data_IF_496516140110
#
_entry.id   IF_496516140110
#
_cell.length_a   1.000
_cell.length_b   1.000
_cell.length_c   1.000
_cell.angle_alpha   90.00
_cell.angle_beta   90.00
_cell.angle_gamma   90.00
#
_symmetry.space_group_name_H-M   'P 1'
#
loop_
_entity.id
_entity.type
_entity.pdbx_description
1 polymer ?
#
# COMPACT_ATOMS: atom_id res chain seq x y z
N UNK A 1 12.87 -6.65 12.97
CA UNK A 1 11.64 -7.04 13.17
C UNK A 1 11.48 -8.13 13.86
N UNK A 2 10.14 -8.17 15.12
CA UNK A 2 10.02 -9.73 16.01
C UNK A 2 8.76 -9.87 15.69
N UNK A 3 8.83 -11.64 15.21
CA UNK A 3 7.55 -12.85 14.96
C UNK A 3 6.19 -11.81 14.80
N UNK A 4 5.81 -11.26 15.82
CA UNK A 4 4.72 -10.61 15.84
C UNK A 4 4.63 -9.27 15.18
N UNK A 5 5.31 -8.43 15.04
CA UNK A 5 6.00 -7.37 14.06
C UNK A 5 5.83 -7.77 12.48
N UNK A 6 6.53 -8.65 12.27
CA UNK A 6 6.08 -9.21 11.00
C UNK A 6 4.67 -9.81 10.88
N UNK A 7 3.65 -10.34 11.22
CA UNK A 7 2.83 -10.89 11.38
C UNK A 7 1.58 -9.38 11.13
N UNK A 8 2.03 -8.51 12.20
CA UNK A 8 1.39 -6.88 12.40
C UNK A 8 1.30 -5.96 10.85
N UNK A 9 3.10 -6.11 10.53
CA UNK A 9 3.04 -5.60 9.35
C UNK A 9 2.37 -6.32 7.87
N UNK A 10 2.04 -8.00 7.54
CA UNK A 10 1.77 -8.19 6.96
C UNK A 10 -0.27 -8.33 7.05
N UNK A 11 -0.84 -8.08 8.35
CA UNK A 11 -1.77 -7.80 8.39
C UNK A 11 -2.75 -6.23 8.14
N UNK A 12 -1.21 -4.95 8.38
CA UNK A 12 -1.55 -3.64 7.92
C UNK A 12 -1.68 -3.59 6.57
N UNK A 13 -0.41 -4.13 6.29
CA UNK A 13 -0.48 -4.00 4.79
C UNK A 13 -1.60 -4.41 4.12
N UNK A 14 -1.58 -5.65 4.35
CA UNK A 14 -3.02 -6.30 3.84
C UNK A 14 -4.28 -5.38 3.69
N UNK A 15 -4.66 -4.70 4.85
CA UNK A 15 -5.80 -3.86 5.55
C UNK A 15 -5.65 -2.73 3.99
N UNK A 16 -4.39 -1.72 4.18
CA UNK A 16 -4.07 -0.65 3.27
C UNK A 16 -4.35 -1.47 1.94
N UNK A 17 -3.82 -2.28 1.51
CA UNK A 17 -3.99 -2.68 0.16
C UNK A 17 -5.51 -3.24 -0.33
N UNK A 18 -6.15 -3.58 0.42
CA UNK A 18 -7.58 -3.74 0.27
C UNK A 18 -8.32 -2.28 0.51
N UNK A 19 -8.08 -1.18 1.12
CA UNK A 19 -9.00 -0.30 1.16
C UNK A 19 -8.45 0.65 -0.06
N UNK A 20 -7.33 0.17 -0.32
CA UNK A 20 -6.29 1.23 -1.81
C UNK A 20 -7.30 0.22 -2.63
N UNK A 21 -7.28 -0.79 -2.98
CA UNK A 21 -8.08 -1.66 -3.92
C UNK A 21 -9.85 -1.49 -4.07
N UNK A 22 -10.42 -1.23 -2.95
CA UNK A 22 -11.60 -0.47 -2.77
C UNK A 22 -11.91 0.91 -3.26
N UNK A 23 -11.13 1.84 -2.89
CA UNK A 23 -11.20 3.63 -3.50
C UNK A 23 -10.66 2.97 -5.31
N UNK A 24 -10.16 2.21 -5.70
CA UNK A 24 -9.58 2.12 -7.23
C UNK A 24 -10.64 1.34 -7.65
N UNK A 25 -11.59 0.53 -7.43
CA UNK A 25 -12.76 -0.23 -7.89
C UNK A 25 -11.90 -1.27 -8.06
N UNK A 26 -10.92 -1.87 -7.87
CA UNK A 26 -10.11 -2.68 -8.56
C UNK A 26 -10.41 -4.29 -7.48
N UNK A 27 -11.51 -4.08 -6.38
CA UNK A 27 -11.12 -5.19 -5.57
C UNK A 27 -11.57 -6.52 -5.78
N UNK A 28 -12.59 -6.53 -6.56
CA UNK A 28 -13.04 -7.95 -7.15
C UNK A 28 -11.74 -8.61 -8.17
N UNK A 29 -10.72 -7.79 -8.53
CA UNK A 29 -9.93 -8.62 -8.89
C UNK A 29 -8.37 -8.87 -8.54
N UNK A 30 -8.24 -8.29 -6.74
CA UNK A 30 -7.01 -8.23 -6.27
C UNK A 30 -7.47 -9.56 -5.65
N UNK A 31 -8.21 -9.53 -4.48
CA UNK A 31 -8.11 -10.97 -3.50
C UNK A 31 -7.49 -10.09 -2.22
N UNK A 32 -7.22 -11.46 -1.44
CA UNK A 32 -6.42 -11.46 0.01
C UNK A 32 -4.73 -10.79 -0.57
N UNK A 33 -4.47 -11.79 -1.24
CA UNK A 33 -3.05 -12.17 -1.70
C UNK A 33 -2.51 -10.78 -2.44
N UNK A 34 -2.82 -10.32 -3.63
CA UNK A 34 -2.77 -9.01 -3.90
C UNK A 34 -3.08 -7.90 -3.40
N UNK A 35 -4.08 -7.75 -2.60
CA UNK A 35 -4.17 -6.80 -1.36
C UNK A 35 -2.51 -6.30 -0.44
N UNK A 36 -2.35 -7.94 -0.10
CA UNK A 36 -1.21 -7.88 0.94
C UNK A 36 0.04 -6.88 0.30
N UNK A 37 0.04 -7.79 -1.13
CA UNK A 37 1.38 -7.14 -2.17
C UNK A 37 1.03 -5.86 -2.16
N UNK A 38 0.52 -5.58 -2.39
CA UNK A 38 -0.45 -4.00 -2.91
C UNK A 38 -0.29 -3.39 -1.70
N UNK A 39 -0.43 -3.66 -0.49
CA UNK A 39 0.09 -2.90 0.68
C UNK A 39 1.31 -2.96 0.84
N UNK A 40 2.18 -3.53 0.68
CA UNK A 40 3.69 -3.62 0.99
C UNK A 40 4.41 -2.81 -0.16
N UNK A 41 4.29 -3.03 -1.31
CA UNK A 41 4.74 -2.33 -2.15
C UNK A 41 4.40 -0.77 -2.62
N UNK A 42 3.11 -0.99 -1.82
CA UNK A 42 2.52 0.38 -2.09
C UNK A 42 2.99 1.69 -0.58
N UNK A 43 3.34 0.72 0.35
CA UNK A 43 4.41 1.48 1.36
C UNK A 43 5.45 1.76 1.06
N UNK A 44 6.51 1.16 0.55
CA UNK A 44 7.58 1.25 0.33
C UNK A 44 7.69 2.58 -0.61
N UNK A 45 6.49 2.99 -1.56
CA UNK A 45 6.41 4.16 -2.76
C UNK A 45 5.90 5.56 -1.76
N UNK A 46 4.74 5.10 -0.25
CA UNK A 46 4.45 5.86 0.55
C UNK A 46 5.31 6.74 1.27
N UNK A 47 6.33 5.82 1.84
CA UNK A 47 7.56 5.93 3.01
C UNK A 47 8.59 7.20 1.94
N UNK A 48 8.58 6.49 0.68
CA UNK A 48 9.76 6.99 -0.05
C UNK A 48 9.32 8.77 -0.27
N UNK A 49 7.92 8.65 -0.98
CA UNK A 49 7.29 10.04 -1.16
C UNK A 49 6.78 10.92 0.41
N UNK A 50 6.56 10.34 1.53
CA UNK A 50 6.66 11.14 2.68
C UNK A 50 7.53 11.62 3.21
N UNK A 51 9.01 10.91 2.77
CA UNK A 51 10.10 11.27 3.25
C UNK A 51 10.42 12.55 2.25
N UNK A 52 10.17 12.27 1.02
CA UNK A 52 10.39 13.62 -0.02
C UNK A 52 9.68 14.83 0.09
N UNK A 53 8.33 14.72 0.77
CA UNK A 53 7.51 15.29 0.86
C UNK A 53 7.44 16.38 1.95
N UNK A 54 7.58 15.56 3.43
CA UNK A 54 7.44 15.95 4.62
C UNK A 54 8.96 16.20 5.86
N UNK A 55 9.46 15.11 4.83
CA UNK A 55 11.51 14.78 5.35
C UNK A 55 10.91 13.53 6.16
N UNK A 56 9.90 13.37 7.10
CA UNK A 56 9.71 12.17 7.10
C UNK A 56 8.24 11.72 7.84
N UNK A 57 7.77 10.81 6.91
CA UNK A 57 6.56 10.33 7.52
C UNK A 57 5.87 9.14 8.01
N UNK A 58 7.31 8.32 8.47
CA UNK A 58 7.25 7.28 8.74
C UNK A 58 7.30 6.27 7.48
N UNK A 59 7.84 4.88 8.01
CA UNK A 59 7.41 4.16 6.81
C UNK A 59 7.10 2.73 7.49
N UNK A 60 5.62 1.81 7.53
CA UNK A 60 5.39 0.60 7.55
C UNK A 60 6.40 -0.56 7.92
N UNK A 61 6.97 -0.61 6.54
CA UNK A 61 8.01 -1.39 6.33
C UNK A 61 8.75 -1.21 7.10
N UNK A 62 9.54 -0.46 8.41
CA UNK A 62 10.45 -0.55 9.51
C UNK A 62 9.47 -0.42 10.47
N UNK A 63 8.37 -0.73 10.74
CA UNK A 63 7.66 -1.62 11.92
C UNK A 63 7.08 0.23 12.30
N UNK A 64 7.31 1.72 12.05
CA UNK A 64 5.95 2.38 12.16
C UNK A 64 4.86 2.44 11.51
N UNK A 65 4.10 2.45 12.70
CA UNK A 65 2.48 2.09 12.46
C UNK A 65 2.09 3.75 12.62
N UNK A 66 2.95 4.34 12.72
CA UNK A 66 2.01 6.42 12.45
C UNK A 66 1.03 6.54 12.04
N UNK A 67 0.01 7.50 12.22
CA UNK A 67 -0.82 7.70 11.49
C UNK A 67 -0.70 8.22 9.99
N UNK A 68 0.80 8.98 10.15
CA UNK A 68 1.42 9.27 8.73
C UNK A 68 1.73 8.58 7.99
N UNK A 69 2.51 7.07 8.43
CA UNK A 69 3.30 6.48 7.64
C UNK A 69 1.45 5.83 7.17
N UNK A 70 1.13 5.24 7.56
CA UNK A 70 -0.51 4.73 7.36
C UNK A 70 -1.10 5.20 6.01
N UNK A 71 -1.35 7.11 6.27
CA UNK A 71 -1.96 7.50 5.37
C UNK A 71 -0.99 7.67 3.51
N UNK A 72 0.49 8.06 4.22
CA UNK A 72 1.11 7.64 2.95
C UNK A 72 1.36 6.59 2.47
N UNK A 73 1.88 5.10 3.22
CA UNK A 73 1.54 3.67 2.53
C UNK A 73 0.33 3.76 1.68
N UNK A 74 -1.01 4.01 2.42
CA UNK A 74 -2.03 4.27 1.53
C UNK A 74 -2.13 5.00 0.03
N UNK A 75 -1.71 6.12 0.12
CA UNK A 75 -1.04 7.26 -0.58
C UNK A 75 -0.74 6.16 -1.90
N UNK A 76 0.60 5.47 -1.25
CA UNK A 76 1.63 4.33 -2.37
C UNK A 76 0.71 3.53 -3.09
N UNK A 77 -0.03 2.77 -2.10
CA UNK A 77 -0.67 1.94 -2.61
C UNK A 77 -1.59 2.34 -3.55
N UNK A 78 -2.12 3.78 -3.66
CA UNK A 78 -3.27 3.70 -4.32
C UNK A 78 -2.75 4.60 -6.23
N UNK A 79 -1.78 5.15 -5.53
CA UNK A 79 -0.75 5.20 -7.07
C UNK A 79 0.06 4.09 -7.79
N UNK A 80 0.39 3.42 -6.71
CA UNK A 80 0.93 1.83 -7.32
C UNK A 80 -0.46 1.24 -8.48
N UNK A 81 -1.98 1.40 -7.70
CA UNK A 81 -2.79 0.65 -8.63
C UNK A 81 -3.20 1.44 -9.66
N UNK A 82 -3.19 3.01 -9.34
CA UNK A 82 -3.53 3.87 -10.43
C UNK A 82 -2.15 3.28 -11.61
N UNK A 83 -1.58 3.17 -11.59
CA UNK A 83 -0.30 3.01 -12.84
C UNK A 83 -0.61 1.42 -13.02
N UNK A 84 -0.95 0.15 -12.45
CA UNK A 84 -1.04 -0.44 -12.87
C UNK A 84 -2.39 -0.68 -13.32
N UNK A 85 -3.35 -0.02 -13.02
CA UNK A 85 -5.05 -0.21 -14.04
C UNK A 85 -4.38 0.59 -15.11
N UNK A 86 -3.54 1.75 -15.42
CA UNK A 86 -3.66 2.10 -16.33
C UNK A 86 -3.02 1.27 -17.82
N UNK A 87 -2.17 0.39 -16.84
CA UNK A 87 -1.39 -0.59 -18.23
C UNK A 87 -2.42 -1.56 -18.33
N UNK A 88 -3.48 -1.87 -17.43
CA UNK A 88 -4.17 -2.70 -17.58
C UNK A 88 -5.45 -2.76 -18.65
N UNK A 89 -6.20 -1.21 -18.49
CA UNK A 89 -7.08 -0.51 -19.40
C UNK A 89 -6.65 -0.60 -20.79
N UNK A 90 -5.53 -0.53 -21.17
CA UNK A 90 -4.92 -1.00 -22.40
C UNK A 90 -5.05 -2.60 -23.05
N UNK A 91 -5.72 -3.73 -21.86
CA UNK A 91 -6.51 -4.89 -22.08
C UNK A 91 -7.98 -4.37 -22.82
N UNK A 92 -8.42 -3.82 -24.07
CA UNK A 92 -9.94 -3.42 -24.50
C UNK A 92 -10.16 -5.02 -24.49
N UNK A 93 -11.37 -5.45 -23.48
CA UNK A 93 -12.10 -6.37 -24.52
C UNK A 93 -13.05 -5.76 -24.95
#
# INVERSE_FOLDING_TARGET
MSIVGFIVWLVVGGIIGWIASKIMRTDAQQGALMNIVVGIVGAFIGGWLGGMLIGDAGDINQGDFSLSSLLFSLLGAVILLAIVNMFRRGRVR
#
